data_IF_769998165458
#
_entry.id   IF_769998165458
#
_cell.length_a   1.000
_cell.length_b   1.000
_cell.length_c   1.000
_cell.angle_alpha   90.00
_cell.angle_beta   90.00
_cell.angle_gamma   90.00
#
_symmetry.space_group_name_H-M   'P 1'
#
loop_
_entity.id
_entity.type
_entity.pdbx_description
1 polymer ?
#
# COMPACT_ATOMS: atom_id res chain seq x y z
N UNK A 1 -8.59 29.22 -16.36
CA UNK A 1 -7.08 28.86 -15.93
C UNK A 1 -7.26 27.69 -16.03
N UNK A 2 -5.90 26.89 -16.87
CA UNK A 2 -6.32 25.44 -17.23
C UNK A 2 -5.45 24.88 -16.07
N UNK A 3 -6.28 23.85 -15.16
CA UNK A 3 -5.86 23.32 -13.94
C UNK A 3 -5.57 21.88 -14.47
N UNK A 4 -4.80 21.85 -15.79
CA UNK A 4 -4.21 20.37 -16.22
C UNK A 4 -2.70 20.03 -16.53
N UNK A 5 -2.07 20.81 -15.38
CA UNK A 5 -0.67 20.04 -15.54
C UNK A 5 -0.89 18.50 -14.74
N UNK A 6 -1.69 18.03 -14.78
CA UNK A 6 -1.37 16.45 -15.08
C UNK A 6 -1.29 15.70 -13.73
N UNK A 7 -2.12 15.15 -13.39
CA UNK A 7 -2.26 14.26 -11.73
C UNK A 7 -1.34 13.44 -12.43
N UNK A 8 -0.56 12.86 -13.59
CA UNK A 8 0.15 11.81 -13.57
C UNK A 8 1.21 12.27 -12.92
N UNK A 9 1.81 13.50 -13.37
CA UNK A 9 3.05 13.89 -13.05
C UNK A 9 3.33 13.91 -11.84
N UNK A 10 2.21 14.67 -10.94
CA UNK A 10 1.69 14.15 -9.39
C UNK A 10 1.81 12.55 -8.79
N UNK A 11 1.46 12.17 -9.35
CA UNK A 11 1.80 10.46 -9.30
C UNK A 11 3.06 9.93 -9.29
N UNK A 12 3.87 10.60 -10.29
CA UNK A 12 5.09 9.85 -10.72
C UNK A 12 5.91 10.23 -9.40
N UNK A 13 5.69 11.99 -9.23
CA UNK A 13 6.51 12.76 -7.92
C UNK A 13 6.43 11.72 -7.07
N UNK A 14 5.00 11.26 -6.65
CA UNK A 14 4.59 10.59 -5.39
C UNK A 14 5.11 9.27 -5.01
N UNK A 15 4.99 8.35 -6.42
CA UNK A 15 5.56 7.45 -6.73
C UNK A 15 7.46 6.51 -6.41
N UNK A 16 8.09 7.84 -6.78
CA UNK A 16 9.82 7.73 -6.56
C UNK A 16 9.62 7.85 -5.15
N UNK A 17 8.82 9.01 -4.34
CA UNK A 17 9.11 8.91 -3.27
C UNK A 17 8.25 7.84 -2.07
N UNK A 18 7.68 7.36 -2.95
CA UNK A 18 6.94 5.62 -2.39
C UNK A 18 8.57 4.71 -2.21
N UNK A 19 8.57 4.27 -3.38
CA UNK A 19 10.19 3.81 -3.00
C UNK A 19 11.18 4.21 -2.13
N UNK A 20 11.32 5.38 -1.61
CA UNK A 20 12.05 5.57 -0.88
C UNK A 20 11.52 5.68 1.05
N UNK A 21 10.56 5.76 1.19
CA UNK A 21 9.45 6.36 2.79
C UNK A 21 8.56 4.99 2.49
N UNK A 22 8.38 4.13 1.69
CA UNK A 22 7.29 3.08 2.05
C UNK A 22 7.99 1.94 2.22
N UNK A 23 7.57 1.14 3.64
CA UNK A 23 6.39 0.68 4.43
C UNK A 23 5.88 1.61 5.51
N UNK A 24 6.85 1.86 6.41
CA UNK A 24 6.90 2.01 7.56
C UNK A 24 5.77 3.24 8.26
N UNK A 25 5.55 3.73 7.63
CA UNK A 25 4.15 5.24 8.44
C UNK A 25 3.07 4.87 6.89
N UNK A 26 3.06 5.08 6.20
CA UNK A 26 2.44 5.39 4.56
C UNK A 26 1.23 3.75 4.66
N UNK A 27 1.76 3.04 4.82
CA UNK A 27 0.68 1.96 4.81
C UNK A 27 0.06 2.10 6.36
N UNK A 28 0.34 2.12 7.23
CA UNK A 28 -1.11 2.38 8.26
C UNK A 28 -1.90 3.79 7.84
N UNK A 29 -1.28 5.02 7.07
CA UNK A 29 -2.18 6.27 7.01
C UNK A 29 -3.14 5.91 5.73
N UNK A 30 -2.78 4.87 4.98
CA UNK A 30 -3.73 4.30 4.08
C UNK A 30 -4.82 2.77 4.83
N UNK A 31 -4.69 2.81 5.52
CA UNK A 31 -5.69 1.73 6.44
C UNK A 31 -5.04 0.38 6.17
N UNK A 32 -3.90 0.29 5.87
CA UNK A 32 -3.19 -1.47 5.97
C UNK A 32 -3.35 -1.44 7.59
N UNK A 33 -3.49 -2.84 7.77
CA UNK A 33 -3.23 -3.50 9.33
C UNK A 33 -1.44 -3.46 9.50
N UNK A 34 -1.57 -3.15 10.73
CA UNK A 34 0.03 -2.77 11.14
C UNK A 34 0.82 -4.00 11.04
N UNK A 35 0.26 -5.14 10.67
CA UNK A 35 0.96 -6.22 11.10
C UNK A 35 1.20 -6.76 9.43
N UNK A 36 0.16 -6.35 8.65
CA UNK A 36 0.74 -6.30 7.24
C UNK A 36 1.98 -5.66 6.89
N UNK A 37 2.05 -4.58 7.55
CA UNK A 37 2.96 -3.77 6.81
C UNK A 37 4.06 -3.85 7.99
N UNK A 38 4.14 -4.25 9.14
CA UNK A 38 5.37 -4.82 9.26
C UNK A 38 6.25 -5.85 8.70
N UNK A 39 4.90 -7.05 8.36
CA UNK A 39 5.71 -8.58 7.72
C UNK A 39 6.00 -7.94 6.44
N UNK A 40 5.44 -6.60 5.29
CA UNK A 40 6.07 -6.53 3.68
C UNK A 40 7.45 -5.40 4.60
N UNK A 41 8.10 -4.82 5.48
CA UNK A 41 9.16 -4.26 5.93
C UNK A 41 10.21 -6.03 6.16
N UNK A 42 9.40 -6.70 7.08
CA UNK A 42 10.43 -7.72 7.34
C UNK A 42 10.72 -8.30 6.21
N UNK A 43 9.85 -8.98 5.26
CA UNK A 43 9.94 -9.84 4.12
C UNK A 43 10.68 -8.72 3.18
N UNK A 44 10.72 -7.39 2.82
CA UNK A 44 10.92 -6.67 2.24
C UNK A 44 9.77 -6.87 0.49
N UNK A 45 9.00 -6.93 0.78
CA UNK A 45 7.88 -7.42 0.08
C UNK A 45 7.66 -8.44 -0.85
N UNK A 46 8.19 -9.58 -0.07
CA UNK A 46 8.34 -11.22 -0.99
C UNK A 46 7.30 -12.00 0.23
N UNK A 47 7.11 -13.50 -0.49
CA UNK A 47 6.42 -13.79 0.83
C UNK A 47 5.05 -13.79 1.44
N UNK A 48 4.61 -13.02 0.54
CA UNK A 48 3.42 -12.72 0.75
C UNK A 48 1.47 -13.89 0.38
N UNK A 49 0.84 -13.93 1.29
CA UNK A 49 -0.01 -15.08 0.85
C UNK A 49 -0.93 -14.82 0.09
N UNK A 50 -1.03 -13.06 0.06
CA UNK A 50 -2.21 -13.03 -1.21
C UNK A 50 -1.88 -11.40 -1.10
N UNK A 51 -2.18 -10.69 -2.65
CA UNK A 51 -2.23 -9.67 -2.78
C UNK A 51 -3.66 -8.88 -3.55
N UNK A 52 -3.69 -7.35 -3.19
CA UNK A 52 -5.05 -7.28 -3.83
C UNK A 52 -4.56 -5.47 -3.56
N UNK A 53 -5.01 -4.48 -3.23
CA UNK A 53 -5.09 -3.52 -2.75
C UNK A 53 -3.45 -3.48 -1.46
N UNK A 54 -3.61 -4.00 -1.13
CA UNK A 54 -2.17 -4.65 -0.64
C UNK A 54 -1.76 -5.92 -0.45
N UNK A 55 -0.38 -6.69 -0.15
CA UNK A 55 0.18 -7.85 0.22
C UNK A 55 -0.06 -8.16 1.41
N UNK A 56 -0.94 -9.44 2.10
CA UNK A 56 -1.29 -9.89 2.53
C UNK A 56 -0.73 -10.88 3.26
N UNK A 57 0.26 -10.80 5.03
CA UNK A 57 0.98 -11.93 5.10
C UNK A 57 0.27 -12.80 6.14
N UNK A 58 -0.57 -12.28 6.62
CA UNK A 58 -1.45 -13.26 7.48
C UNK A 58 -3.08 -13.07 7.61
N UNK A 59 -3.40 -14.38 8.04
CA UNK A 59 -5.00 -14.16 7.85
C UNK A 59 -5.87 -13.76 7.35
N UNK A 60 -6.09 -14.03 5.95
CA UNK A 60 -6.97 -13.45 4.98
C UNK A 60 -8.21 -12.99 5.05
N UNK A 61 -8.77 -13.45 6.63
CA UNK A 61 -10.44 -13.32 6.84
C UNK A 61 -10.42 -11.74 6.80
N UNK A 62 -9.78 -11.04 7.62
CA UNK A 62 -9.96 -9.34 7.40
C UNK A 62 -9.87 -8.75 6.31
N UNK A 63 -8.42 -8.58 5.37
CA UNK A 63 -8.55 -8.39 4.39
C UNK A 63 -9.71 -8.42 3.23
N UNK A 64 -10.08 -9.74 2.57
CA UNK A 64 -10.99 -10.27 2.43
C UNK A 64 -12.38 -9.32 2.95
N UNK A 65 -12.46 -9.00 4.04
CA UNK A 65 -14.01 -8.24 4.61
C UNK A 65 -13.50 -6.51 3.55
N UNK A 66 -12.49 -6.38 4.02
CA UNK A 66 -12.20 -5.03 3.20
C UNK A 66 -12.04 -4.86 1.36
N UNK A 67 -12.09 -5.57 1.14
CA UNK A 67 -11.58 -5.84 -0.18
C UNK A 67 -13.10 -6.14 -0.90
N UNK A 68 -13.95 -6.53 -0.28
CA UNK A 68 -15.51 -6.76 -0.46
C UNK A 68 -16.19 -5.49 -0.31
N UNK A 69 -16.21 -4.28 0.74
CA UNK A 69 -16.53 -3.31 0.94
C UNK A 69 -16.13 -2.24 0.02
N UNK A 70 -15.19 -2.19 -1.15
CA UNK A 70 -14.85 -1.69 -2.11
C UNK A 70 -15.35 -2.48 -3.62
#
# INVERSE_FOLDING_TARGET
MPLDFNIIDHLHHLSGRFDLVFPHKLGIFLGIPVHDVRSFIKNRGKNYIFNQYWKVYQNPQQPKKIFRSF
#
